data_IF_687686688822
#
_entry.id   IF_687686688822
#
_cell.length_a   1.000
_cell.length_b   1.000
_cell.length_c   1.000
_cell.angle_alpha   90.00
_cell.angle_beta   90.00
_cell.angle_gamma   90.00
#
_symmetry.space_group_name_H-M   'P 1'
#
loop_
_entity.id
_entity.type
_entity.pdbx_description
1 polymer ?
#
# COMPACT_ATOMS: atom_id res chain seq x y z
N UNK A 1 6.34 6.39 19.05
CA UNK A 1 6.89 5.98 17.46
C UNK A 1 5.56 5.50 17.23
N UNK A 2 5.62 4.37 15.79
CA UNK A 2 4.24 3.64 15.49
C UNK A 2 4.87 2.44 16.17
N UNK A 3 5.73 1.54 16.83
CA UNK A 3 5.76 0.82 17.41
C UNK A 3 4.77 1.41 19.00
N UNK A 4 4.91 2.22 19.62
CA UNK A 4 4.58 2.75 21.13
C UNK A 4 3.24 2.95 20.54
N UNK A 5 2.58 3.38 19.81
CA UNK A 5 0.89 3.33 19.35
C UNK A 5 0.61 1.73 19.18
N UNK A 6 0.83 1.26 18.19
CA UNK A 6 1.00 -0.43 18.45
C UNK A 6 0.09 -1.05 20.05
N UNK A 7 1.55 -0.88 20.54
CA UNK A 7 1.22 -1.24 21.97
C UNK A 7 -0.05 -0.57 22.82
N UNK A 8 -0.36 0.66 22.21
CA UNK A 8 -1.22 1.26 23.54
C UNK A 8 -2.26 0.80 22.88
N UNK A 9 -2.50 0.39 21.06
CA UNK A 9 -3.98 0.29 20.65
C UNK A 9 -3.86 -1.23 21.40
N UNK A 10 -3.29 -2.03 21.03
CA UNK A 10 -3.73 -3.44 21.84
C UNK A 10 -4.11 -3.94 23.57
N UNK A 11 -3.35 -2.78 23.30
CA UNK A 11 -3.92 -2.75 25.38
C UNK A 11 -5.18 -1.92 25.44
N UNK A 12 -5.51 -0.96 25.02
CA UNK A 12 -6.63 -0.29 24.54
C UNK A 12 -8.26 -0.74 24.36
N UNK A 13 -7.64 -2.20 23.54
CA UNK A 13 -8.77 -2.04 22.87
C UNK A 13 -8.78 -4.13 22.78
N UNK A 14 -7.54 -4.66 23.43
CA UNK A 14 -7.52 -5.84 23.79
C UNK A 14 -7.40 -6.72 22.47
N UNK A 15 -7.04 -6.15 21.33
CA UNK A 15 -6.30 -7.03 20.37
C UNK A 15 -5.21 -7.50 20.34
N UNK A 16 -5.07 -8.83 20.00
CA UNK A 16 -4.13 -9.22 20.33
C UNK A 16 -3.32 -9.60 18.43
N UNK A 17 -1.99 -8.86 17.87
CA UNK A 17 -2.12 -8.92 16.44
C UNK A 17 -1.08 -7.64 16.28
N UNK A 18 -0.17 -7.76 15.12
CA UNK A 18 0.32 -6.81 14.56
C UNK A 18 -0.42 -5.33 13.83
N UNK A 19 -0.22 -3.86 14.36
CA UNK A 19 -0.76 -2.80 13.55
C UNK A 19 -0.31 -3.29 12.05
N UNK A 20 -0.75 -3.35 10.91
CA UNK A 20 -0.87 -3.42 9.56
C UNK A 20 0.37 -2.54 8.89
N UNK A 21 1.34 -3.08 9.18
CA UNK A 21 2.64 -1.72 8.90
C UNK A 21 3.49 -2.55 7.55
N UNK A 22 3.21 -2.15 6.37
CA UNK A 22 3.64 -2.92 5.36
C UNK A 22 5.33 -3.07 5.78
N UNK A 23 5.93 -1.95 6.18
CA UNK A 23 7.71 -2.07 6.62
C UNK A 23 7.63 -2.63 7.53
N UNK A 24 7.30 -2.80 8.59
CA UNK A 24 7.91 -4.06 9.80
C UNK A 24 7.90 -4.82 9.31
N UNK A 25 6.47 -5.50 8.62
CA UNK A 25 6.20 -7.42 8.07
C UNK A 25 7.55 -7.39 7.09
N UNK A 26 7.86 -6.48 5.91
CA UNK A 26 8.69 -6.72 5.49
C UNK A 26 10.20 -6.80 5.57
N UNK A 27 10.19 -6.05 6.51
CA UNK A 27 11.65 -6.08 7.09
C UNK A 27 12.15 -7.27 8.11
N UNK A 28 10.96 -8.07 8.48
CA UNK A 28 11.29 -9.00 9.09
C UNK A 28 11.38 -10.30 8.20
N UNK A 29 10.42 -10.18 6.87
CA UNK A 29 10.41 -10.97 6.25
C UNK A 29 11.92 -11.14 5.37
N UNK A 30 12.54 -9.96 4.85
CA UNK A 30 13.59 -9.37 4.23
C UNK A 30 15.29 -10.29 4.52
N UNK A 31 15.14 -10.69 5.77
CA UNK A 31 16.03 -11.29 7.02
C UNK A 31 15.58 -12.85 6.44
N UNK A 32 15.09 -13.43 6.00
CA UNK A 32 14.84 -14.74 5.53
C UNK A 32 14.41 -15.05 4.29
N UNK A 33 14.23 -13.90 3.25
CA UNK A 33 13.72 -14.19 2.14
C UNK A 33 14.23 -13.21 1.01
N UNK A 34 15.26 -12.51 1.59
CA UNK A 34 15.37 -10.97 1.11
C UNK A 34 16.54 -11.73 -0.16
N UNK A 35 16.90 -13.02 -0.77
CA UNK A 35 17.55 -13.23 -1.65
C UNK A 35 16.61 -13.46 -2.73
N UNK A 36 15.47 -14.02 -2.75
CA UNK A 36 14.17 -14.57 -3.13
C UNK A 36 13.59 -13.35 -3.73
N UNK A 37 13.45 -12.24 -3.09
CA UNK A 37 12.81 -11.28 -3.52
C UNK A 37 13.41 -10.53 -4.14
N UNK A 38 14.69 -10.53 -4.09
CA UNK A 38 15.35 -9.93 -5.22
C UNK A 38 15.87 -10.12 -6.30
N UNK A 39 15.37 -11.78 -6.24
CA UNK A 39 15.80 -12.42 -7.52
C UNK A 39 14.29 -12.51 -8.66
N UNK A 40 13.56 -12.41 -7.34
CA UNK A 40 11.40 -12.36 -8.05
C UNK A 40 11.78 -11.07 -8.25
N UNK A 41 12.16 -9.74 -8.09
CA UNK A 41 11.72 -8.65 -8.55
C UNK A 41 12.84 -8.08 -9.81
N UNK A 42 13.58 -8.59 -10.03
CA UNK A 42 14.51 -8.72 -11.22
C UNK A 42 14.10 -9.48 -12.56
N UNK A 43 13.57 -10.77 -11.83
CA UNK A 43 13.02 -11.60 -13.35
C UNK A 43 11.45 -11.12 -13.88
N UNK A 44 10.99 -10.38 -12.42
CA UNK A 44 9.29 -9.84 -12.89
C UNK A 44 9.43 -8.83 -13.50
N UNK A 45 10.81 -7.60 -13.46
CA UNK A 45 11.30 -6.77 -14.40
C UNK A 45 11.19 -7.54 -15.68
N UNK A 46 11.89 -7.89 -15.82
CA UNK A 46 12.26 -8.92 -17.35
C UNK A 46 11.29 -9.55 -17.99
N UNK A 47 10.12 -9.94 -17.23
CA UNK A 47 8.72 -10.49 -17.70
C UNK A 47 7.65 -9.36 -17.98
N UNK A 48 7.70 -8.63 -17.01
CA UNK A 48 7.02 -7.10 -17.36
C UNK A 48 7.40 -6.49 -18.68
N UNK A 49 9.21 -6.17 -18.86
CA UNK A 49 9.21 -6.02 -20.59
C UNK A 49 8.75 -7.25 -21.66
N UNK A 50 8.67 -7.95 -21.37
CA UNK A 50 8.46 -9.69 -22.64
C UNK A 50 7.14 -9.40 -22.84
N UNK A 51 6.00 -9.17 -21.48
CA UNK A 51 4.75 -9.06 -21.71
C UNK A 51 4.66 -7.59 -22.55
N UNK A 52 5.08 -6.09 -22.29
CA UNK A 52 4.73 -5.10 -22.87
C UNK A 52 5.43 -5.19 -24.33
N UNK A 53 6.38 -6.07 -24.95
CA UNK A 53 7.15 -6.48 -26.31
C UNK A 53 6.53 -6.78 -27.01
N UNK A 54 5.95 -8.13 -26.58
CA UNK A 54 5.09 -9.40 -27.50
C UNK A 54 3.87 -8.61 -27.52
N UNK A 55 2.71 -8.32 -26.19
CA UNK A 55 1.53 -7.95 -26.58
C UNK A 55 0.58 -6.71 -26.65
N UNK A 56 -0.44 -6.54 -26.73
CA UNK A 56 -0.71 -4.83 -26.71
C UNK A 56 -0.82 -4.42 -25.58
N UNK A 57 -0.58 -5.11 -24.15
CA UNK A 57 -0.40 -4.57 -23.06
C UNK A 57 1.03 -3.69 -22.60
N UNK A 58 0.78 -2.92 -23.79
CA UNK A 58 2.19 -1.66 -23.21
C UNK A 58 2.67 -1.00 -21.91
N UNK A 59 2.52 -1.88 -20.62
CA UNK A 59 2.36 -0.72 -19.61
C UNK A 59 3.84 -1.93 -18.66
N UNK A 60 4.66 -0.83 -18.40
CA UNK A 60 6.05 -0.80 -17.82
C UNK A 60 5.72 -0.25 -16.17
N UNK A 61 6.11 -1.40 -15.34
CA UNK A 61 5.48 -1.10 -14.16
C UNK A 61 7.15 -0.41 -13.36
N UNK A 62 7.25 0.82 -12.93
CA UNK A 62 8.30 1.58 -12.56
C UNK A 62 8.61 2.00 -11.15
N UNK A 63 7.39 1.36 -10.49
CA UNK A 63 7.34 1.48 -8.83
C UNK A 63 8.31 0.65 -8.38
N UNK A 64 9.32 0.95 -8.00
CA UNK A 64 10.54 -0.22 -7.75
C UNK A 64 10.15 -0.62 -6.39
N UNK A 65 9.95 0.33 -5.28
CA UNK A 65 9.35 0.15 -3.74
C UNK A 65 8.36 -0.77 -3.65
N UNK A 66 7.16 -0.51 -4.57
CA UNK A 66 6.32 -1.32 -4.42
C UNK A 66 6.54 -2.84 -5.16
N UNK A 67 7.52 -2.56 -6.13
CA UNK A 67 7.42 -4.19 -6.71
C UNK A 67 8.79 -5.15 -5.65
N UNK A 68 9.10 -4.35 -5.13
CA UNK A 68 9.90 -5.29 -4.23
C UNK A 68 8.82 -5.19 -2.95
N UNK A 69 8.51 -5.03 -2.30
CA UNK A 69 6.93 -5.63 -1.56
C UNK A 69 5.97 -6.71 -1.92
N UNK A 70 6.19 -6.72 -3.24
CA UNK A 70 4.59 -7.32 -4.08
C UNK A 70 5.74 -8.73 -3.77
N UNK A 71 7.10 -8.67 -4.61
CA UNK A 71 7.96 -9.50 -4.45
C UNK A 71 8.61 -10.32 -3.23
N UNK A 72 8.67 -9.62 -2.52
CA UNK A 72 8.53 -10.22 -0.90
C UNK A 72 7.09 -11.03 -0.52
N UNK A 73 6.64 -10.20 -0.59
CA UNK A 73 5.24 -11.15 -0.02
C UNK A 73 4.80 -12.36 -0.72
N UNK A 74 4.99 -12.31 -2.39
CA UNK A 74 4.75 -13.07 -2.78
C UNK A 74 5.40 -14.23 -2.67
N UNK A 75 6.89 -14.28 -2.04
CA UNK A 75 8.08 -15.08 -1.99
C UNK A 75 7.84 -16.10 -1.00
N UNK A 76 7.03 -15.47 0.20
CA UNK A 76 7.06 -15.83 1.55
C UNK A 76 5.32 -16.34 1.36
N UNK A 77 4.35 -15.99 0.48
CA UNK A 77 3.04 -16.64 0.49
C UNK A 77 3.77 -17.97 -0.58
N UNK A 78 4.49 -18.26 -1.46
CA UNK A 78 5.37 -19.31 -2.04
C UNK A 78 5.67 -20.19 -0.70
N UNK A 79 6.67 -19.76 0.13
CA UNK A 79 7.65 -20.60 0.93
C UNK A 79 6.60 -20.97 2.03
N UNK A 80 5.74 -20.48 2.24
CA UNK A 80 4.92 -20.80 3.56
C UNK A 80 3.73 -22.21 2.32
N UNK A 81 3.70 -22.12 1.46
CA UNK A 81 3.16 -23.63 0.54
C UNK A 81 4.13 -24.52 0.12
N UNK A 82 5.36 -24.15 0.96
CA UNK A 82 6.54 -25.35 0.81
C UNK A 82 7.02 -25.20 -0.56
N UNK A 83 7.06 -24.38 -1.32
CA UNK A 83 8.19 -23.91 -2.55
C UNK A 83 9.11 -23.46 -2.07
N UNK A 84 10.68 -23.52 -2.69
CA UNK A 84 12.07 -23.42 -1.96
C UNK A 84 12.64 -23.31 -3.51
N UNK A 85 13.47 -22.45 -3.26
CA UNK A 85 15.19 -22.43 -4.28
C UNK A 85 14.36 -21.48 -5.61
N UNK A 86 14.63 -22.65 -6.93
CA UNK A 86 14.65 -21.92 -8.33
C UNK A 86 12.99 -22.17 -8.49
N UNK A 87 11.87 -23.28 -7.75
CA UNK A 87 11.10 -23.00 -8.61
C UNK A 87 10.05 -21.68 -7.85
N UNK A 88 10.31 -21.36 -6.67
CA UNK A 88 9.89 -20.14 -5.79
C UNK A 88 10.21 -19.21 -6.48
N UNK A 89 10.79 -18.81 -6.90
CA UNK A 89 11.38 -18.02 -7.50
C UNK A 89 10.87 -17.78 -9.55
N UNK A 90 10.81 -18.57 -9.95
CA UNK A 90 10.39 -18.94 -11.29
C UNK A 90 8.97 -18.40 -10.71
N UNK A 91 8.13 -19.00 -10.59
CA UNK A 91 6.88 -19.12 -10.44
C UNK A 91 6.44 -17.38 -9.79
N UNK A 92 7.32 -16.96 -8.79
CA UNK A 92 7.47 -15.60 -8.11
C UNK A 92 7.29 -14.47 -8.88
N UNK A 93 8.52 -14.70 -9.69
CA UNK A 93 8.57 -13.79 -11.31
C UNK A 93 7.35 -13.73 -12.00
N UNK A 94 7.03 -14.60 -12.25
CA UNK A 94 6.09 -14.95 -13.22
C UNK A 94 4.70 -14.27 -12.56
N UNK A 95 4.25 -14.51 -11.98
CA UNK A 95 3.31 -13.78 -10.97
C UNK A 95 3.16 -12.72 -10.90
N UNK A 96 4.49 -11.93 -10.20
CA UNK A 96 4.54 -10.23 -10.00
C UNK A 96 4.67 -9.58 -11.81
N UNK A 97 5.77 -10.33 -12.47
CA UNK A 97 5.68 -9.67 -13.73
C UNK A 97 4.46 -9.61 -14.88
N UNK A 98 3.42 -10.48 -14.70
CA UNK A 98 1.67 -10.10 -14.79
C UNK A 98 1.30 -9.27 -14.14
N UNK A 99 1.39 -9.55 -12.86
CA UNK A 99 0.65 -8.52 -12.03
C UNK A 99 1.32 -7.04 -12.40
N UNK A 100 2.53 -6.87 -12.32
CA UNK A 100 2.83 -5.38 -13.06
C UNK A 100 2.44 -5.50 -14.86
N UNK A 101 1.84 -5.55 -15.56
CA UNK A 101 1.10 -5.67 -16.50
C UNK A 101 -0.76 -5.75 -16.08
N UNK A 102 -0.88 -6.55 -15.71
CA UNK A 102 -2.71 -7.02 -15.07
C UNK A 102 -2.75 -5.55 -14.74
N UNK A 103 -2.59 -4.80 -13.52
CA UNK A 103 -3.07 -4.36 -13.13
C UNK A 103 -2.98 -3.01 -13.38
N UNK A 104 -2.00 -2.28 -14.44
CA UNK A 104 -2.20 -0.81 -14.81
C UNK A 104 -3.18 -0.97 -15.93
N UNK A 105 -3.42 -2.49 -16.86
CA UNK A 105 -3.91 -2.51 -17.59
C UNK A 105 -5.57 -2.48 -17.55
N UNK A 106 -6.10 -2.65 -16.36
CA UNK A 106 -7.98 -2.58 -15.82
C UNK A 106 -7.69 -1.52 -15.08
N UNK A 107 -6.89 -0.90 -14.53
CA UNK A 107 -7.21 0.68 -13.93
C UNK A 107 -7.07 1.57 -15.30
N UNK A 108 -6.45 1.55 -16.40
CA UNK A 108 -5.98 2.34 -17.49
C UNK A 108 -7.07 2.98 -18.09
N UNK A 109 -8.28 2.64 -18.31
CA UNK A 109 -9.67 3.21 -18.87
C UNK A 109 -10.34 4.27 -17.75
N UNK A 110 -9.78 3.97 -16.24
CA UNK A 110 -10.33 5.43 -15.26
C UNK A 110 -9.70 6.05 -14.98
N UNK A 111 -8.04 5.88 -15.10
CA UNK A 111 -6.92 6.60 -15.48
C UNK A 111 -6.80 7.39 -16.01
N UNK A 112 -7.35 7.20 -17.92
CA UNK A 112 -7.74 8.23 -18.74
C UNK A 112 -8.47 8.81 -18.61
N UNK A 113 -9.58 8.92 -17.54
CA UNK A 113 -10.80 10.00 -17.12
C UNK A 113 -10.17 10.43 -16.42
N UNK A 114 -9.68 10.57 -15.28
CA UNK A 114 -8.86 11.02 -14.37
C UNK A 114 -7.81 12.37 -15.03
N UNK A 115 -6.89 11.92 -15.66
CA UNK A 115 -5.69 12.32 -16.54
C UNK A 115 -6.13 13.58 -17.40
N UNK A 116 -7.09 12.75 -18.05
CA UNK A 116 -7.68 13.16 -19.53
C UNK A 116 -6.24 12.99 -20.86
N UNK A 117 -5.43 12.56 -20.45
CA UNK A 117 -4.51 11.92 -21.17
C UNK A 117 -4.36 10.23 -21.39
N UNK A 118 -3.90 9.85 -22.03
CA UNK A 118 -2.91 8.33 -22.54
C UNK A 118 -1.96 7.93 -22.04
N UNK A 119 -1.30 9.25 -21.99
CA UNK A 119 0.72 8.93 -21.42
C UNK A 119 0.74 7.98 -20.52
N UNK A 120 -0.06 8.07 -19.38
CA UNK A 120 0.77 7.34 -17.81
C UNK A 120 -0.70 6.45 -16.98
N UNK A 121 0.05 5.57 -17.09
CA UNK A 121 -0.91 4.42 -16.34
C UNK A 121 -0.63 4.22 -14.86
N UNK A 122 -1.43 3.82 -14.16
CA UNK A 122 -0.97 3.46 -12.41
C UNK A 122 -0.38 2.36 -11.97
N UNK A 123 0.80 2.25 -11.86
CA UNK A 123 1.70 1.37 -11.07
C UNK A 123 1.62 1.45 -9.60
N UNK A 124 0.81 0.61 -9.25
CA UNK A 124 0.45 0.43 -7.10
C UNK A 124 -0.30 -0.66 -7.61
N UNK A 125 -0.32 -1.89 -6.16
CA UNK A 125 -1.03 -3.09 -6.57
C UNK A 125 -2.33 -3.07 -5.63
N UNK A 126 -2.30 -1.90 -5.13
CA UNK A 126 -4.04 -1.40 -4.66
C UNK A 126 -4.94 -1.35 -5.76
N UNK A 127 -4.52 -1.75 -7.22
CA UNK A 127 -5.20 -1.54 -8.07
C UNK A 127 -6.66 -1.50 -8.25
N UNK A 128 -7.28 -2.82 -7.48
CA UNK A 128 -8.37 -3.61 -7.40
C UNK A 128 -9.19 -2.45 -6.90
N UNK A 129 -9.12 -1.70 -5.61
CA UNK A 129 -9.79 -0.78 -5.01
C UNK A 129 -10.04 0.49 -5.77
N UNK A 130 -8.97 0.78 -6.66
CA UNK A 130 -8.95 2.49 -7.61
C UNK A 130 -10.37 1.77 -8.23
N UNK A 131 -9.92 0.60 -9.39
CA UNK A 131 -10.84 0.20 -10.36
C UNK A 131 -12.62 0.13 -10.03
N UNK A 132 -12.68 -0.60 -8.01
CA UNK A 132 -13.52 -0.88 -7.86
C UNK A 132 -14.12 0.52 -7.47
N UNK A 133 -13.56 1.67 -7.16
CA UNK A 133 -14.12 3.19 -6.45
C UNK A 133 -14.54 4.15 -8.19
N UNK A 134 -13.48 3.35 -9.02
CA UNK A 134 -13.92 3.61 -10.31
C UNK A 134 -15.21 3.60 -11.09
N UNK A 135 -15.44 2.12 -10.97
CA UNK A 135 -16.63 1.22 -11.34
C UNK A 135 -18.13 2.26 -10.18
N UNK A 136 -18.00 2.27 -9.18
CA UNK A 136 -19.02 2.69 -8.68
C UNK A 136 -19.36 4.39 -8.99
N UNK A 137 -18.09 5.15 -8.88
CA UNK A 137 -18.34 6.56 -9.32
C UNK A 137 -18.74 6.65 -10.44
N UNK A 138 -18.32 5.28 -11.34
CA UNK A 138 -18.66 5.92 -12.98
C UNK A 138 -20.70 5.52 -13.09
N UNK A 139 -21.17 4.84 -12.14
CA UNK A 139 -22.49 4.42 -12.42
C UNK A 139 -23.25 5.08 -10.71
N UNK A 140 -22.65 5.45 -10.12
CA UNK A 140 -23.21 6.49 -9.19
C UNK A 140 -23.05 7.82 -8.78
N UNK A 141 -21.81 8.64 -9.42
CA UNK A 141 -21.24 9.42 -9.40
C UNK A 141 -21.81 10.66 -9.89
N UNK A 142 -21.55 12.07 -9.88
CA UNK A 142 -22.20 13.28 -10.44
C UNK A 142 -20.89 13.96 -10.87
N UNK A 143 -20.67 14.25 -12.02
CA UNK A 143 -19.54 14.43 -12.62
C UNK A 143 -19.23 16.42 -12.24
N UNK A 144 -20.65 17.14 -12.21
CA UNK A 144 -21.31 18.32 -12.09
C UNK A 144 -20.99 18.75 -11.26
N UNK A 145 -20.65 17.84 -9.71
CA UNK A 145 -20.07 17.90 -8.51
C UNK A 145 -19.01 17.26 -7.96
N UNK A 146 -17.72 17.41 -8.76
CA UNK A 146 -16.56 16.86 -8.42
C UNK A 146 -16.29 17.12 -7.05
N UNK A 147 -15.69 16.34 -5.93
CA UNK A 147 -15.20 17.10 -4.81
C UNK A 147 -13.81 17.92 -5.13
N UNK A 148 -13.17 17.62 -6.53
CA UNK A 148 -12.14 18.88 -6.78
C UNK A 148 -12.59 20.36 -6.77
N UNK A 149 -13.86 20.47 -7.09
CA UNK A 149 -14.26 21.90 -7.58
C UNK A 149 -14.92 22.42 -5.76
N UNK A 150 -14.89 21.46 -4.81
CA UNK A 150 -15.41 21.58 -3.60
C UNK A 150 -14.69 22.45 -2.86
N UNK A 151 -15.35 23.56 -2.47
CA UNK A 151 -15.14 25.35 -1.35
C UNK A 151 -14.89 24.65 -0.30
N UNK A 152 -13.57 24.24 0.45
CA UNK A 152 -13.44 23.89 1.67
C UNK A 152 -13.42 25.12 2.56
N UNK A 153 -13.67 25.39 3.90
CA UNK A 153 -13.52 26.64 4.57
C UNK A 153 -12.04 26.94 4.69
N UNK A 154 -11.68 27.89 4.49
CA UNK A 154 -10.34 28.67 5.28
C UNK A 154 -9.72 27.89 6.45
N UNK A 155 -10.61 27.36 7.25
CA UNK A 155 -9.60 26.94 8.80
C UNK A 155 -9.25 25.76 8.02
N UNK A 156 -9.94 24.61 6.81
CA UNK A 156 -9.65 23.48 7.05
C UNK A 156 -8.47 23.52 5.71
N UNK A 157 -8.21 24.40 4.99
CA UNK A 157 -7.32 24.63 4.12
C UNK A 157 -5.63 23.91 4.41
N UNK A 158 -4.93 23.88 6.35
CA UNK A 158 -4.05 23.11 5.99
C UNK A 158 -4.36 21.55 6.06
N UNK A 159 -5.23 21.18 5.82
CA UNK A 159 -5.69 19.76 5.70
C UNK A 159 -5.32 19.54 4.02
N UNK A 160 -4.90 20.57 3.54
CA UNK A 160 -4.44 20.04 1.62
C UNK A 160 -2.73 20.00 2.14
N UNK A 161 -2.35 20.33 3.02
CA UNK A 161 -1.03 19.47 3.53
C UNK A 161 -0.94 18.55 4.28
N UNK A 162 -0.10 17.51 3.33
CA UNK A 162 -0.50 16.32 3.85
C UNK A 162 0.46 15.82 4.42
N UNK A 163 1.82 16.25 5.45
CA UNK A 163 2.53 16.03 6.49
C UNK A 163 1.23 16.95 7.48
N UNK A 164 0.75 17.75 7.33
CA UNK A 164 -0.53 18.28 8.23
C UNK A 164 -1.07 17.51 8.65
N UNK A 165 -2.24 16.48 7.60
CA UNK A 165 -3.00 16.46 7.81
C UNK A 165 -2.65 15.02 8.56
N UNK A 166 -1.70 14.38 7.81
CA UNK A 166 -1.19 13.11 8.85
C UNK A 166 -0.77 13.30 10.14
N UNK A 167 -0.36 14.22 10.74
CA UNK A 167 -0.01 14.56 11.98
C UNK A 167 -1.36 15.52 12.90
N UNK A 168 -2.01 15.75 12.12
CA UNK A 168 -3.66 16.33 13.02
C UNK A 168 -3.95 15.01 12.99
N UNK A 169 -4.37 14.14 11.90
CA UNK A 169 -5.15 12.81 12.29
C UNK A 169 -4.48 11.55 13.13
N UNK A 170 -3.56 11.02 13.05
CA UNK A 170 -2.37 10.96 13.76
C UNK A 170 -2.78 10.98 15.38
N UNK A 171 -2.45 12.47 15.58
CA UNK A 171 -2.81 13.26 16.87
C UNK A 171 -4.14 13.00 17.24
N UNK A 172 -5.40 12.53 16.69
CA UNK A 172 -6.62 12.67 17.31
C UNK A 172 -6.68 10.96 17.61
N UNK A 173 -5.92 9.84 16.58
CA UNK A 173 -6.57 8.74 16.51
C UNK A 173 -5.21 8.17 18.08
N UNK A 174 -4.23 8.78 18.15
CA UNK A 174 -3.57 8.50 19.25
C UNK A 174 -3.82 9.33 21.19
N UNK A 175 -4.38 10.24 20.48
CA UNK A 175 -5.49 11.07 21.75
C UNK A 175 -6.76 10.12 22.77
N UNK A 176 -7.25 9.23 21.25
CA UNK A 176 -8.42 8.63 21.29
C UNK A 176 -7.95 7.42 22.23
N UNK A 177 -7.40 7.31 21.45
CA UNK A 177 -6.65 5.50 21.91
C UNK A 177 -5.80 5.46 23.23
N UNK A 178 -5.13 6.74 23.54
CA UNK A 178 -4.33 6.71 25.25
C UNK A 178 -5.66 6.88 26.25
N UNK A 179 -6.68 7.38 26.15
CA UNK A 179 -7.50 7.61 27.12
C UNK A 179 -8.23 6.52 27.02
N UNK A 180 -8.80 5.36 26.28
CA UNK A 180 -8.78 4.16 25.90
C UNK A 180 -8.01 3.16 26.74
N UNK A 181 -6.47 3.54 26.79
CA UNK A 181 -5.92 2.40 27.57
C UNK A 181 -5.28 2.76 29.03
N UNK A 182 -5.42 4.26 29.33
CA UNK A 182 -6.03 4.49 30.49
C UNK A 182 -4.41 5.51 31.25
N UNK A 183 -4.37 6.12 32.33
CA UNK A 183 -3.07 6.69 32.66
C UNK A 183 -1.88 6.03 32.75
N UNK A 184 -2.24 5.01 33.37
CA UNK A 184 -0.91 3.75 33.99
C UNK A 184 0.15 3.50 32.87
N UNK A 185 -1.16 2.84 31.55
CA UNK A 185 -0.35 2.27 30.63
C UNK A 185 0.06 3.20 30.06
N UNK A 186 -0.25 4.82 29.67
CA UNK A 186 0.00 5.80 28.58
C UNK A 186 1.54 6.06 29.60
N UNK A 187 1.41 6.09 31.02
CA UNK A 187 2.42 6.63 31.32
C UNK A 187 4.11 5.46 31.71
N UNK A 188 3.11 4.12 31.28
CA UNK A 188 4.63 3.36 31.13
C UNK A 188 5.10 3.48 29.96
N UNK A 189 4.35 3.39 28.88
CA UNK A 189 5.10 4.13 27.53
C UNK A 189 4.96 5.24 27.29
N UNK A 190 5.02 6.49 28.25
CA UNK A 190 5.87 7.66 27.92
C UNK A 190 6.93 7.91 28.14
N UNK A 191 7.67 6.86 29.23
CA UNK A 191 8.34 6.96 30.10
C UNK A 191 8.85 8.07 31.01
N UNK A 192 7.10 8.23 31.84
CA UNK A 192 6.74 9.55 32.74
C UNK A 192 7.15 10.71 31.80
N UNK A 193 6.64 10.83 30.62
CA UNK A 193 6.68 12.20 30.24
C UNK A 193 5.07 12.67 29.97
N UNK A 194 4.56 13.93 30.09
CA UNK A 194 3.37 14.11 30.02
C UNK A 194 2.55 13.97 28.51
N UNK A 195 1.30 13.70 28.72
CA UNK A 195 0.40 13.64 27.59
C UNK A 195 0.28 15.05 27.27
#
# INVERSE_FOLDING_TARGET
SLGDFANIFQHAFGIQGVVPNNEAIVSVAQKSFGKEMAMIMFFAMVINIMIARFTPWKFIFLTGHHTLFMSMMVAVILATAGMTGITLIAVGSLVVGVAMVFFPAIAHPYMKKVTGSDDVAIGHFSTLSYVLAGFIGSKFGNKEHSTEDMNVPKSLLFLRDTPVAISFTMSIIFLVTCLFAGADAVKELSGGKNW
#
